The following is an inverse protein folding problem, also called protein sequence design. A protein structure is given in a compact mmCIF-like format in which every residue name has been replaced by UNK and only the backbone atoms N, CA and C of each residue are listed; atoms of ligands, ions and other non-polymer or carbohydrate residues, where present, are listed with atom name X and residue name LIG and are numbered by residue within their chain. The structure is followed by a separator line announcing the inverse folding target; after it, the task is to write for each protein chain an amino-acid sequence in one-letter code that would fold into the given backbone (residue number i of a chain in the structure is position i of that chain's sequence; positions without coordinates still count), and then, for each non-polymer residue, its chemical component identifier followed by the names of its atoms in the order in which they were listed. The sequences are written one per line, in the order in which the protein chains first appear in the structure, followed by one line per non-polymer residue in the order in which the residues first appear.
data_IF_710004777225
#
_entry.id   IF_710004777225
#
_cell.length_a   1.000
_cell.length_b   1.000
_cell.length_c   1.000
_cell.angle_alpha   90.00
_cell.angle_beta   90.00
_cell.angle_gamma   90.00
#
_symmetry.space_group_name_H-M   'P 1'
#
loop_
_entity.id
_entity.type
_entity.pdbx_description
1 polymer ?
#
# COMPACT_ATOMS: atom_id res chain seq x y z
N UNK A 1 7.90 10.48 24.51
CA UNK A 1 7.36 10.03 23.13
C UNK A 1 8.84 10.16 22.36
N UNK A 2 9.49 9.26 21.65
CA UNK A 2 10.46 9.75 20.66
C UNK A 2 10.01 10.31 19.41
N UNK A 3 10.68 11.28 18.94
CA UNK A 3 10.44 12.29 17.55
C UNK A 3 10.38 11.45 16.29
N UNK A 4 9.95 10.31 16.25
CA UNK A 4 10.14 9.09 15.05
C UNK A 4 9.35 7.85 15.19
N UNK A 5 8.34 8.11 16.10
CA UNK A 5 7.57 6.80 16.42
C UNK A 5 6.02 6.47 15.18
N UNK A 6 6.17 7.13 14.23
CA UNK A 6 5.53 7.19 13.03
C UNK A 6 6.27 7.48 12.08
N UNK A 7 5.64 6.70 10.47
CA UNK A 7 6.07 7.19 9.19
C UNK A 7 5.40 7.35 8.47
N UNK A 8 5.66 7.68 6.81
CA UNK A 8 4.98 7.91 5.85
C UNK A 8 5.04 7.06 4.71
N UNK A 9 4.34 5.89 4.75
CA UNK A 9 4.42 5.24 3.72
C UNK A 9 3.81 5.16 2.53
N UNK A 10 4.09 5.58 1.07
CA UNK A 10 3.60 5.83 0.38
C UNK A 10 3.87 4.89 -0.92
N UNK A 11 2.82 4.00 -1.51
CA UNK A 11 2.82 3.98 -3.01
C UNK A 11 2.89 4.02 -3.66
N UNK A 12 3.36 4.32 -4.91
CA UNK A 12 2.83 4.94 -6.08
C UNK A 12 2.19 4.08 -7.52
N UNK A 13 1.13 4.36 -7.62
CA UNK A 13 0.99 3.58 -9.20
C UNK A 13 1.33 4.65 -10.72
N UNK A 14 1.15 4.16 -11.52
CA UNK A 14 1.59 4.70 -12.53
C UNK A 14 1.59 3.56 -13.95
N UNK A 15 0.07 4.11 -14.77
CA UNK A 15 -0.45 3.32 -15.63
C UNK A 15 -0.15 3.95 -17.19
N UNK A 16 0.57 3.42 -17.36
CA UNK A 16 1.04 4.22 -19.49
C UNK A 16 0.37 3.63 -20.25
N UNK A 17 -0.32 2.31 -20.14
CA UNK A 17 -0.91 1.34 -20.61
C UNK A 17 -1.91 2.17 -22.09
N UNK A 18 -2.11 3.31 -22.05
CA UNK A 18 -2.93 3.46 -22.69
C UNK A 18 -4.89 2.99 -22.37
N UNK A 19 -4.97 2.33 -21.34
CA UNK A 19 -5.98 1.46 -20.76
C UNK A 19 -6.20 1.98 -19.65
N UNK A 20 -7.06 1.60 -18.55
CA UNK A 20 -7.72 1.49 -17.47
C UNK A 20 -6.89 -0.33 -17.00
N UNK A 21 -6.23 -0.18 -15.66
CA UNK A 21 -6.38 -1.56 -15.52
C UNK A 21 -7.35 -1.84 -14.33
N UNK A 22 -8.50 -2.72 -14.14
CA UNK A 22 -9.38 -2.73 -13.20
C UNK A 22 -9.27 -3.87 -12.44
N UNK A 23 -9.61 -4.12 -11.45
CA UNK A 23 -9.80 -5.55 -10.61
C UNK A 23 -8.18 -5.67 -10.32
N UNK A 24 -7.35 -5.02 -9.22
CA UNK A 24 -6.41 -5.04 -9.18
C UNK A 24 -6.18 -5.54 -7.57
N UNK A 25 -5.43 -6.47 -7.29
CA UNK A 25 -4.96 -6.15 -5.57
C UNK A 25 -3.71 -6.22 -5.43
N UNK A 26 -3.49 -4.92 -4.34
CA UNK A 26 -2.74 -4.22 -3.90
C UNK A 26 -2.47 -5.05 -2.18
N UNK A 27 -1.08 -5.72 -2.18
CA UNK A 27 -0.85 -6.59 -0.82
C UNK A 27 0.76 -5.70 -0.07
N UNK A 28 0.14 -5.63 0.95
CA UNK A 28 1.76 -5.75 1.57
C UNK A 28 2.02 -6.43 3.63
N UNK A 29 2.90 -6.76 3.35
CA UNK A 29 2.90 -7.14 5.06
C UNK A 29 4.18 -5.96 5.63
N UNK A 30 3.66 -5.45 6.10
CA UNK A 30 4.52 -4.67 7.43
C UNK A 30 5.18 -5.67 8.16
N UNK A 31 6.66 -5.52 8.17
CA UNK A 31 7.31 -6.51 9.34
C UNK A 31 6.90 -6.32 10.57
N UNK A 32 6.84 -7.28 11.83
CA UNK A 32 6.30 -7.59 13.02
C UNK A 32 6.94 -5.99 14.08
N UNK A 33 6.04 -5.61 14.50
CA UNK A 33 6.11 -4.50 15.51
C UNK A 33 5.69 -3.17 14.73
N UNK A 34 5.69 -2.79 13.10
CA UNK A 34 4.76 -1.96 12.39
C UNK A 34 3.64 -2.26 13.26
N UNK A 35 2.47 -0.59 12.89
CA UNK A 35 0.83 -0.79 13.21
C UNK A 35 0.59 0.04 11.98
N UNK A 36 -0.18 -0.31 10.83
CA UNK A 36 -1.13 0.79 10.68
C UNK A 36 -1.64 2.10 11.24
N UNK A 37 -1.79 2.74 11.76
CA UNK A 37 -2.51 3.78 12.55
C UNK A 37 -3.81 4.33 11.52
N UNK A 38 -3.40 4.96 9.86
CA UNK A 38 -4.41 5.56 9.05
C UNK A 38 -4.19 5.39 7.64
N UNK A 39 -5.15 5.26 6.92
CA UNK A 39 -5.11 5.63 5.40
C UNK A 39 -5.30 6.84 5.10
N UNK A 40 -4.25 7.79 5.17
CA UNK A 40 -4.14 9.48 4.97
C UNK A 40 -4.41 9.27 3.19
N UNK A 41 -4.55 8.89 2.60
CA UNK A 41 -4.73 8.90 0.77
C UNK A 41 -5.22 7.31 0.66
N UNK A 42 -6.38 7.07 0.30
CA UNK A 42 -6.32 6.07 -0.52
C UNK A 42 -6.58 6.00 -2.12
N UNK A 43 -6.44 4.93 -2.72
CA UNK A 43 -6.21 5.19 -4.33
C UNK A 43 -7.76 5.35 -4.64
N UNK A 44 -8.20 5.72 -6.03
CA UNK A 44 -9.37 5.77 -6.88
C UNK A 44 -10.33 5.19 -6.61
N UNK A 45 -10.28 4.08 -6.68
CA UNK A 45 -11.34 2.98 -6.74
C UNK A 45 -10.31 1.53 -5.81
N UNK A 46 -11.28 1.13 -5.21
CA UNK A 46 -10.71 -0.22 -4.51
C UNK A 46 -11.43 -0.82 -2.93
N UNK A 47 -11.65 -1.49 -2.61
CA UNK A 47 -12.28 -1.86 -1.36
C UNK A 47 -11.08 -2.35 -0.48
N UNK A 48 -10.38 -1.19 1.04
CA UNK A 48 -9.94 -1.87 1.98
C UNK A 48 -10.41 -3.08 2.51
N UNK A 49 -9.52 -4.30 2.51
CA UNK A 49 -10.03 -5.14 3.70
C UNK A 49 -9.07 -5.40 4.76
N UNK A 50 -7.65 -5.24 4.59
CA UNK A 50 -7.01 -5.00 5.51
C UNK A 50 -5.76 -4.05 5.57
N UNK A 51 -6.05 -3.13 6.84
CA UNK A 51 -5.16 -1.82 6.70
C UNK A 51 -5.01 -1.09 8.25
N UNK A 52 -5.56 -0.65 8.58
CA UNK A 52 -5.86 0.59 9.84
C UNK A 52 -5.66 -0.58 11.34
N UNK A 53 -5.02 -0.93 12.42
CA UNK A 53 -4.66 -1.72 13.12
C UNK A 53 -4.10 -2.90 13.27
N UNK A 54 -3.33 -3.28 12.03
CA UNK A 54 -2.67 -4.53 11.50
C UNK A 54 -1.34 -4.00 10.44
N UNK A 55 -0.60 -5.06 10.71
CA UNK A 55 0.64 -5.11 9.78
C UNK A 55 0.30 -5.32 8.25
N UNK A 56 -1.37 -5.33 7.92
CA UNK A 56 -0.96 -5.80 6.63
C UNK A 56 -1.67 -5.05 5.61
N UNK A 57 -1.71 -4.47 4.75
CA UNK A 57 -2.37 -3.80 4.00
C UNK A 57 -3.13 -4.83 2.50
N UNK A 58 -4.11 -4.71 2.59
CA UNK A 58 -5.06 -5.17 1.43
C UNK A 58 -6.02 -4.40 0.86
N UNK A 59 -5.97 -4.00 -0.86
CA UNK A 59 -6.75 -3.29 -1.49
C UNK A 59 -7.33 -4.29 -2.23
N UNK A 60 -8.62 -4.85 -2.69
CA UNK A 60 -8.89 -5.57 -3.44
C UNK A 60 -9.91 -4.71 -4.08
N UNK A 61 -9.79 -5.56 -5.65
CA UNK A 61 -10.24 -4.84 -6.57
C UNK A 61 -10.52 -3.31 -6.93
N UNK A 62 -9.01 -2.77 -7.38
CA UNK A 62 -8.40 -1.59 -7.53
C UNK A 62 -8.49 -1.76 -8.75
N UNK A 63 -8.97 -0.59 -8.84
CA UNK A 63 -9.33 0.35 -10.57
C UNK A 63 -8.07 1.40 -10.72
N UNK A 64 -7.02 1.11 -11.28
CA UNK A 64 -5.92 2.17 -11.73
C UNK A 64 -6.14 2.58 -13.58
N UNK A 65 -6.82 3.91 -13.03
CA UNK A 65 -7.10 4.60 -13.75
C UNK A 65 -5.51 5.25 -14.66
N UNK A 66 -5.96 5.66 -15.84
CA UNK A 66 -4.69 5.99 -17.04
C UNK A 66 -3.93 7.53 -15.79
N UNK A 67 -2.80 7.85 -15.81
CA UNK A 67 -1.46 8.64 -15.47
C UNK A 67 -1.20 7.71 -13.70
N UNK A 68 -1.15 9.11 -13.08
CA UNK A 68 -0.21 8.75 -11.73
C UNK A 68 -1.48 8.50 -10.39
N UNK A 69 -1.21 7.81 -9.57
CA UNK A 69 -2.04 7.86 -8.10
C UNK A 69 -1.46 7.15 -6.87
N UNK A 70 -1.84 7.20 -5.80
CA UNK A 70 -0.67 6.93 -4.39
C UNK A 70 -1.85 6.29 -3.04
N UNK A 71 -1.29 5.16 -2.69
CA UNK A 71 -1.68 5.06 -1.52
C UNK A 71 -0.75 5.71 -0.35
N UNK A 72 -1.26 6.33 0.52
CA UNK A 72 -0.70 6.75 1.65
C UNK A 72 -1.40 6.52 2.96
N UNK A 73 -0.37 5.93 3.53
CA UNK A 73 -0.40 5.42 5.21
C UNK A 73 0.39 5.92 5.80
N UNK A 74 -0.28 6.57 6.97
CA UNK A 74 0.43 6.49 8.44
C UNK A 74 0.98 5.20 9.22
N UNK A 75 1.96 4.91 9.69
CA UNK A 75 2.68 3.89 10.10
C UNK A 75 2.93 4.36 11.36
N UNK A 76 3.11 3.04 12.36
CA UNK A 76 3.67 3.04 13.82
C UNK A 76 4.75 2.12 13.11
N UNK A 77 6.42 3.01 13.62
CA UNK A 77 7.06 2.15 13.57
C UNK A 77 7.78 1.56 15.23
N UNK A 78 8.48 -0.23 15.31
CA UNK A 78 8.76 -0.60 16.76
C UNK A 78 9.54 0.53 17.20
N UNK A 79 9.71 0.62 18.58
CA UNK A 79 11.33 1.20 19.52
C UNK A 79 12.39 0.62 19.16
N UNK A 80 12.37 -0.43 18.63
CA UNK A 80 13.70 -1.15 18.20
C UNK A 80 14.36 -0.27 17.18
N UNK A 81 15.77 -0.59 17.13
CA UNK A 81 16.94 0.20 15.67
C UNK A 81 16.81 -1.20 14.96
N UNK A 82 16.98 -0.75 13.57
CA UNK A 82 17.02 -1.98 12.40
C UNK A 82 16.50 -1.37 11.16
N UNK A 83 17.33 -2.42 9.98
CA UNK A 83 16.46 -2.40 8.96
C UNK A 83 15.71 -3.67 8.76
N UNK A 84 14.65 -3.07 8.21
CA UNK A 84 13.11 -3.99 7.90
C UNK A 84 13.03 -3.99 6.23
N UNK A 85 13.38 -4.88 5.93
CA UNK A 85 12.76 -5.52 4.36
C UNK A 85 11.23 -4.77 4.19
N UNK A 86 10.56 -4.48 3.28
CA UNK A 86 9.39 -3.94 2.63
C UNK A 86 9.21 -4.43 1.17
N UNK A 87 7.94 -4.90 1.14
CA UNK A 87 7.57 -5.66 -0.57
C UNK A 87 6.15 -5.64 -0.28
N UNK A 88 6.20 -4.58 -1.42
CA UNK A 88 4.34 -4.69 -2.29
C UNK A 88 4.36 -5.27 -3.03
N UNK A 89 3.14 -5.91 -3.39
CA UNK A 89 2.46 -6.86 -4.49
C UNK A 89 1.33 -6.40 -5.24
N UNK A 90 1.70 -6.05 -6.63
CA UNK A 90 0.50 -5.90 -7.93
C UNK A 90 -0.21 -6.77 -8.13
N UNK A 91 -1.34 -7.84 -7.77
CA UNK A 91 -1.51 -8.91 -8.48
C UNK A 91 -2.76 -8.50 -9.56
N UNK A 92 -3.11 -9.93 -9.76
CA UNK A 92 -4.38 -9.92 -11.06
C UNK A 92 -3.97 -9.13 -11.55
N UNK A 93 -2.30 -8.80 -12.36
CA UNK A 93 -1.99 -8.15 -13.89
C UNK A 93 -2.23 -9.09 -15.13
N UNK A 94 -2.83 -8.61 -16.34
CA UNK A 94 -2.96 -9.14 -17.17
C UNK A 94 -1.76 -10.53 -17.41
N UNK A 95 -1.99 -11.94 -18.05
CA UNK A 95 -0.50 -12.32 -17.85
C UNK A 95 0.42 -12.03 -18.90
N UNK A 96 0.23 -10.54 -19.78
CA UNK A 96 1.55 -10.41 -20.52
C UNK A 96 2.38 -9.48 -19.74
N UNK A 97 1.77 -9.51 -18.46
CA UNK A 97 2.58 -8.11 -17.63
C UNK A 97 2.62 -8.48 -15.90
N UNK A 98 2.56 -10.18 -16.02
CA UNK A 98 2.87 -10.89 -14.59
C UNK A 98 3.96 -11.56 -13.96
#
# INVERSE_FOLDING_TARGET
MLPCSELRLVYRFRNTSAIARRRLDLRDTLAAGFVILEVEKAPFYGLLLEGPGSTRLHYHETDVLLGADSVVLRVQVPADTGTWPGRAWLRRLPLALD
#
